data_IF_796216228333
#
_entry.id   IF_796216228333
#
_cell.length_a   1.000
_cell.length_b   1.000
_cell.length_c   1.000
_cell.angle_alpha   90.00
_cell.angle_beta   90.00
_cell.angle_gamma   90.00
#
_symmetry.space_group_name_H-M   'P 1'
#
loop_
_entity.id
_entity.type
_entity.pdbx_description
1 polymer ?
#
# COMPACT_ATOMS: atom_id res chain seq x y z
N UNK A 1 -20.53 -17.44 4.08
CA UNK A 1 -19.68 -18.65 5.02
C UNK A 1 -19.52 -19.77 3.78
N UNK A 2 -17.99 -19.38 3.12
CA UNK A 2 -17.67 -20.78 2.53
C UNK A 2 -16.43 -21.76 3.78
N UNK A 3 -16.69 -22.50 4.29
CA UNK A 3 -16.20 -23.30 5.28
C UNK A 3 -14.58 -23.55 4.55
N UNK A 4 -13.94 -23.15 5.11
CA UNK A 4 -12.49 -23.12 4.71
C UNK A 4 -12.27 -24.61 5.80
N UNK A 5 -12.22 -25.57 4.02
CA UNK A 5 -11.60 -27.14 5.08
C UNK A 5 -9.78 -26.83 5.22
N UNK A 6 -9.62 -26.43 6.10
CA UNK A 6 -8.50 -26.45 6.62
C UNK A 6 -7.77 -28.21 6.39
N UNK A 7 -7.74 -28.95 5.42
CA UNK A 7 -7.31 -30.32 5.35
C UNK A 7 -6.22 -30.50 5.96
N UNK A 8 -5.73 -30.42 7.31
CA UNK A 8 -4.55 -31.21 7.69
C UNK A 8 -4.13 -32.44 7.70
N UNK A 9 -3.29 -32.26 6.36
CA UNK A 9 -2.40 -33.42 5.50
C UNK A 9 -1.30 -33.65 6.79
N UNK A 10 -1.53 -34.04 7.80
CA UNK A 10 -1.00 -34.72 8.42
C UNK A 10 0.31 -35.48 7.69
N UNK A 11 1.72 -34.81 7.53
CA UNK A 11 3.06 -35.19 7.25
C UNK A 11 2.81 -36.85 7.54
N UNK A 12 3.11 -38.00 6.56
CA UNK A 12 3.03 -39.20 6.31
C UNK A 12 4.46 -39.29 5.38
N UNK A 13 5.32 -38.80 5.71
CA UNK A 13 6.32 -38.90 4.76
C UNK A 13 7.13 -40.37 5.27
N UNK A 14 6.84 -41.61 4.76
CA UNK A 14 7.34 -42.61 4.27
C UNK A 14 8.30 -42.83 3.18
N UNK A 15 9.31 -43.12 2.57
CA UNK A 15 10.08 -43.84 1.90
C UNK A 15 9.92 -43.05 0.36
N UNK A 16 10.75 -42.60 -0.05
CA UNK A 16 11.02 -42.59 -1.38
C UNK A 16 11.15 -41.39 -1.99
N UNK A 17 12.66 -40.91 -2.48
CA UNK A 17 12.99 -39.99 -2.92
C UNK A 17 12.86 -39.95 -4.62
N UNK A 18 11.62 -39.89 -5.17
CA UNK A 18 10.66 -39.95 -6.31
C UNK A 18 10.27 -38.52 -6.28
N UNK A 19 11.07 -37.79 -7.54
CA UNK A 19 10.44 -37.09 -8.38
C UNK A 19 9.53 -37.47 -9.45
N UNK A 20 8.18 -36.83 -9.54
CA UNK A 20 7.38 -37.34 -10.68
C UNK A 20 5.72 -36.88 -10.03
N UNK A 21 4.82 -37.96 -10.64
CA UNK A 21 3.59 -37.71 -10.36
C UNK A 21 3.27 -38.86 -9.06
N UNK A 22 3.34 -38.72 -7.80
CA UNK A 22 2.78 -39.10 -7.05
C UNK A 22 1.00 -40.05 -6.64
N UNK A 23 0.86 -39.41 -6.74
CA UNK A 23 -0.52 -39.86 -6.76
C UNK A 23 -1.46 -38.58 -7.88
N UNK A 24 -3.09 -39.42 -8.69
CA UNK A 24 -3.58 -39.08 -9.49
C UNK A 24 -3.06 -38.59 -10.83
N UNK A 25 -3.68 -37.85 -11.91
CA UNK A 25 -3.44 -37.58 -13.05
C UNK A 25 -2.89 -36.33 -13.38
N UNK A 26 -1.38 -36.28 -13.58
CA UNK A 26 -0.34 -35.08 -13.36
C UNK A 26 -0.27 -34.41 -14.93
N UNK A 27 -1.27 -35.17 -15.87
CA UNK A 27 -1.35 -34.73 -17.11
C UNK A 27 -2.54 -33.56 -17.63
N UNK A 28 -3.73 -34.50 -17.24
CA UNK A 28 -4.98 -34.05 -17.46
C UNK A 28 -6.05 -34.24 -16.35
N UNK A 29 -5.51 -33.94 -15.43
CA UNK A 29 -6.65 -34.20 -14.14
C UNK A 29 -6.32 -33.59 -12.78
N UNK A 30 -6.90 -33.96 -11.73
CA UNK A 30 -6.45 -33.68 -10.42
C UNK A 30 -4.97 -34.47 -10.32
N UNK A 31 -3.73 -33.84 -9.61
CA UNK A 31 -2.88 -34.97 -9.43
C UNK A 31 -1.83 -34.47 -8.39
N UNK A 32 -1.05 -34.64 -7.20
CA UNK A 32 -0.21 -34.90 -6.94
C UNK A 32 1.21 -34.91 -7.25
N UNK A 33 2.11 -33.93 -7.27
CA UNK A 33 3.51 -34.00 -7.79
C UNK A 33 4.62 -33.48 -7.19
N UNK A 34 5.56 -34.08 -6.99
CA UNK A 34 6.83 -33.60 -6.15
C UNK A 34 8.10 -33.67 -7.13
N UNK A 35 8.99 -32.19 -6.71
CA UNK A 35 9.93 -32.16 -7.79
C UNK A 35 11.34 -32.90 -7.15
N UNK A 36 12.77 -32.90 -7.75
CA UNK A 36 13.95 -33.04 -7.05
C UNK A 36 14.17 -32.31 -5.50
N UNK A 37 13.40 -31.14 -5.90
CA UNK A 37 13.96 -30.15 -4.75
C UNK A 37 13.01 -30.22 -3.36
N UNK A 38 12.19 -30.76 -3.79
CA UNK A 38 10.94 -30.92 -2.53
C UNK A 38 10.08 -30.28 -2.35
N UNK A 39 9.69 -29.56 -3.65
CA UNK A 39 8.35 -28.51 -3.73
C UNK A 39 7.31 -29.68 -4.19
N UNK A 40 6.01 -29.34 -3.49
CA UNK A 40 5.12 -30.29 -3.81
C UNK A 40 3.74 -29.32 -4.60
N UNK A 41 3.18 -29.87 -5.66
CA UNK A 41 2.02 -29.41 -6.38
C UNK A 41 0.92 -30.18 -5.75
N UNK A 42 -0.49 -29.61 -5.65
CA UNK A 42 -2.05 -30.55 -5.51
C UNK A 42 -2.77 -29.59 -6.20
N UNK A 43 -2.96 -30.50 -7.30
CA UNK A 43 -4.09 -29.32 -7.82
C UNK A 43 -4.71 -29.61 -9.41
N UNK A 44 -4.93 -29.11 -10.28
CA UNK A 44 -5.60 -29.68 -11.32
C UNK A 44 -4.12 -29.63 -12.58
N UNK A 45 -4.28 -30.13 -13.73
CA UNK A 45 -3.44 -30.59 -14.53
C UNK A 45 -4.04 -30.79 -15.98
N UNK A 46 -3.71 -30.02 -16.59
CA UNK A 46 -4.45 -29.79 -18.25
C UNK A 46 -2.36 -30.15 -19.27
N UNK A 47 -2.63 -30.34 -20.56
CA UNK A 47 -1.68 -30.49 -20.84
C UNK A 47 -0.18 -30.79 -20.36
N UNK A 48 0.25 -31.73 -19.62
CA UNK A 48 1.56 -31.42 -18.20
C UNK A 48 1.47 -30.14 -17.54
N UNK A 49 0.29 -28.97 -17.78
CA UNK A 49 0.67 -28.37 -17.30
C UNK A 49 -0.03 -27.75 -15.96
N UNK A 50 0.28 -26.94 -14.59
CA UNK A 50 -0.57 -26.70 -13.63
C UNK A 50 -1.08 -25.64 -14.27
N UNK A 51 -2.83 -26.21 -13.83
CA UNK A 51 -3.82 -25.01 -14.30
C UNK A 51 -5.18 -25.54 -13.52
N UNK A 52 -6.04 -24.66 -13.76
CA UNK A 52 -7.47 -24.56 -12.63
C UNK A 52 -7.48 -24.22 -11.24
N UNK A 53 -7.44 -24.99 -9.68
CA UNK A 53 -7.06 -24.94 -8.61
C UNK A 53 -6.04 -25.70 -8.18
N UNK A 54 -5.00 -25.55 -7.37
CA UNK A 54 -3.92 -26.15 -6.88
C UNK A 54 -3.61 -25.48 -5.56
N UNK A 55 -2.95 -26.23 -5.09
CA UNK A 55 -1.60 -25.49 -4.18
C UNK A 55 -0.43 -26.40 -4.34
N UNK A 56 0.58 -25.27 -4.37
CA UNK A 56 1.67 -25.38 -4.85
C UNK A 56 2.83 -24.87 -3.19
N UNK A 57 3.48 -25.91 -2.78
CA UNK A 57 4.16 -25.37 -1.63
C UNK A 57 6.04 -25.47 -1.77
N UNK A 58 6.49 -24.60 -1.78
CA UNK A 58 8.14 -24.49 -1.95
C UNK A 58 8.93 -25.20 -0.55
N UNK A 59 10.06 -25.67 -0.56
CA UNK A 59 10.90 -26.46 -0.05
C UNK A 59 11.22 -25.67 0.79
N UNK A 60 11.26 -24.27 0.82
CA UNK A 60 11.63 -23.34 1.62
C UNK A 60 10.67 -22.62 2.59
N UNK A 61 9.38 -23.35 2.19
CA UNK A 61 7.96 -23.69 3.18
C UNK A 61 7.21 -22.35 2.98
N UNK A 62 7.58 -21.51 1.36
CA UNK A 62 6.83 -20.65 0.94
C UNK A 62 5.05 -21.27 0.51
N UNK A 63 3.81 -20.88 0.62
CA UNK A 63 2.95 -21.17 0.20
C UNK A 63 2.30 -20.54 -1.19
N UNK A 64 1.82 -21.28 -2.29
CA UNK A 64 0.60 -20.46 -3.12
C UNK A 64 -0.87 -21.47 -3.33
N UNK A 65 -2.08 -20.67 -2.74
CA UNK A 65 -3.14 -21.43 -3.08
C UNK A 65 -3.99 -20.62 -3.33
N UNK A 66 -4.68 -21.20 -4.59
CA UNK A 66 -5.36 -20.59 -6.08
C UNK A 66 -4.69 -20.93 -7.21
N UNK A 67 -5.39 -20.12 -8.31
CA UNK A 67 -5.80 -19.96 -9.68
C UNK A 67 -4.23 -20.55 -10.34
N UNK A 68 -4.69 -21.37 -11.23
CA UNK A 68 -3.31 -21.53 -12.63
C UNK A 68 -3.93 -21.32 -13.83
N UNK A 69 -2.62 -21.02 -14.06
CA UNK A 69 -3.03 -21.38 -15.76
C UNK A 69 -1.16 -21.22 -16.42
N UNK A 70 -1.41 -22.36 -17.29
CA UNK A 70 -0.34 -22.90 -18.31
C UNK A 70 0.93 -22.30 -17.47
N UNK A 71 1.01 -23.46 -16.06
CA UNK A 71 2.16 -23.69 -15.28
C UNK A 71 2.41 -22.02 -14.08
N UNK A 72 1.29 -20.91 -14.41
CA UNK A 72 1.33 -19.66 -13.76
C UNK A 72 0.22 -19.41 -12.73
N UNK A 73 0.83 -18.96 -11.98
CA UNK A 73 -0.01 -18.00 -11.05
C UNK A 73 -0.80 -17.21 -11.48
N UNK A 74 -2.30 -17.43 -11.68
CA UNK A 74 -3.01 -16.66 -12.58
C UNK A 74 -4.60 -16.56 -11.80
N UNK A 75 -5.31 -15.48 -11.92
CA UNK A 75 -6.84 -15.35 -10.99
C UNK A 75 -6.67 -15.32 -9.71
N UNK A 76 -7.20 -15.55 -8.79
CA UNK A 76 -7.69 -15.52 -7.33
C UNK A 76 -6.54 -16.78 -6.79
N UNK A 77 -5.85 -16.17 -5.43
CA UNK A 77 -4.74 -16.80 -4.79
C UNK A 77 -4.54 -16.12 -3.62
N UNK A 78 -3.80 -16.83 -2.67
CA UNK A 78 -3.03 -16.53 -0.97
C UNK A 78 -1.88 -17.02 -1.01
N UNK A 79 -0.48 -16.08 -0.92
CA UNK A 79 0.64 -16.62 -1.22
C UNK A 79 0.69 -16.70 0.25
N UNK A 80 1.51 -17.03 1.30
CA UNK A 80 1.92 -17.12 1.94
C UNK A 80 3.46 -17.03 1.93
N UNK A 81 4.65 -16.10 2.72
CA UNK A 81 6.34 -15.94 2.02
C UNK A 81 6.83 -16.55 3.15
N UNK A 82 8.04 -16.20 3.60
CA UNK A 82 8.91 -17.38 3.99
C UNK A 82 9.38 -16.74 5.34
N UNK A 83 9.07 -15.22 5.17
CA UNK A 83 8.87 -14.20 6.27
C UNK A 83 7.55 -14.22 7.15
N UNK A 84 6.87 -15.18 6.52
CA UNK A 84 5.58 -14.54 7.36
C UNK A 84 4.71 -14.14 6.96
N UNK A 85 5.29 -13.26 6.08
CA UNK A 85 3.84 -12.10 5.23
C UNK A 85 2.82 -12.36 4.38
N UNK A 86 2.29 -11.97 4.00
CA UNK A 86 0.38 -12.78 3.35
C UNK A 86 0.11 -11.98 2.04
N UNK A 87 0.32 -12.20 0.45
CA UNK A 87 -1.20 -11.61 -0.04
C UNK A 87 -1.71 -12.29 -0.71
N UNK A 88 -3.22 -11.59 -0.43
CA UNK A 88 -4.26 -12.17 -1.06
C UNK A 88 -4.79 -11.08 -2.00
N UNK A 89 -5.13 -12.02 -2.96
CA UNK A 89 -5.47 -11.49 -4.30
C UNK A 89 -5.49 -11.49 -5.30
N UNK A 90 -5.64 -11.19 -6.69
CA UNK A 90 -5.74 -11.14 -7.90
C UNK A 90 -3.99 -11.25 -8.25
N UNK A 91 -3.93 -12.58 -9.26
CA UNK A 91 -2.46 -12.90 -10.22
C UNK A 91 -2.72 -12.53 -11.47
N UNK A 92 -1.70 -12.38 -12.21
CA UNK A 92 -1.75 -12.41 -13.83
C UNK A 92 -0.47 -12.67 -14.01
N UNK A 93 -0.29 -13.92 -14.49
CA UNK A 93 1.01 -14.40 -15.12
C UNK A 93 2.19 -14.63 -14.40
N UNK A 94 1.91 -15.45 -13.06
CA UNK A 94 2.80 -15.07 -11.86
C UNK A 94 3.11 -13.63 -10.79
N UNK A 95 2.12 -12.92 -11.56
CA UNK A 95 2.67 -11.55 -10.52
C UNK A 95 1.14 -11.04 -10.04
N UNK A 96 1.50 -10.09 -8.75
CA UNK A 96 0.34 -9.89 -8.22
C UNK A 96 -0.19 -8.61 -8.91
N UNK A 97 -1.47 -8.62 -9.48
CA UNK A 97 -1.94 -7.61 -10.21
C UNK A 97 -3.73 -7.79 -9.68
N UNK A 98 -5.00 -6.73 -10.18
CA UNK A 98 -5.93 -6.70 -9.93
C UNK A 98 -6.11 -6.05 -8.70
N UNK A 99 -7.16 -6.74 -8.16
CA UNK A 99 -7.37 -6.35 -6.27
C UNK A 99 -6.66 -7.39 -5.57
N UNK A 100 -6.17 -6.60 -4.25
CA UNK A 100 -5.46 -7.74 -3.71
C UNK A 100 -5.19 -7.15 -1.88
N UNK A 101 -5.07 -7.57 -1.14
CA UNK A 101 -3.92 -7.28 0.31
C UNK A 101 -2.70 -7.92 0.46
N UNK A 102 -1.76 -6.94 0.90
CA UNK A 102 -0.61 -7.75 1.55
C UNK A 102 -0.62 -7.22 2.72
N UNK A 103 -0.49 -8.12 3.81
CA UNK A 103 -0.39 -8.06 5.17
C UNK A 103 1.03 -8.42 5.80
N UNK A 104 2.40 -7.44 6.17
CA UNK A 104 3.31 -7.74 6.64
C UNK A 104 3.00 -8.68 7.85
N UNK A 105 4.38 -8.92 8.48
CA UNK A 105 4.77 -9.53 9.74
C UNK A 105 4.65 -8.88 10.91
N UNK A 106 4.64 -7.18 10.61
CA UNK A 106 4.58 -6.64 11.65
C UNK A 106 3.22 -5.85 11.98
N UNK A 107 1.89 -6.28 11.03
CA UNK A 107 0.71 -5.97 10.86
C UNK A 107 0.48 -5.04 10.00
N UNK A 108 1.61 -4.17 9.41
CA UNK A 108 1.40 -3.49 8.23
C UNK A 108 0.93 -4.50 7.15
N UNK A 109 -0.31 -3.19 6.45
CA UNK A 109 -1.03 -3.97 4.85
C UNK A 109 -1.34 -2.87 4.37
N UNK A 110 -1.31 -3.30 2.84
CA UNK A 110 -1.47 -2.68 1.91
C UNK A 110 -2.71 -3.11 1.54
N UNK A 111 -4.14 -2.91 1.57
CA UNK A 111 -5.37 -2.96 0.61
C UNK A 111 -5.27 -2.16 -0.97
N UNK A 112 -5.89 -2.82 -1.97
CA UNK A 112 -6.08 -2.05 -3.05
C UNK A 112 -6.06 -2.59 -4.17
N UNK A 113 -5.13 -1.92 -5.24
CA UNK A 113 -4.95 -1.79 -6.64
C UNK A 113 -3.56 -2.24 -6.59
N UNK A 114 -3.28 -3.62 -7.84
CA UNK A 114 -2.34 -3.88 -8.05
C UNK A 114 -1.87 -3.90 -9.27
N UNK A 115 -0.27 -3.67 -9.62
CA UNK A 115 0.15 -4.35 -11.01
C UNK A 115 1.20 -4.26 -10.91
N UNK A 116 1.42 -5.65 -11.68
CA UNK A 116 2.80 -6.27 -12.00
C UNK A 116 3.78 -6.07 -10.50
N UNK A 117 2.94 -7.02 -9.73
CA UNK A 117 3.66 -7.25 -8.22
C UNK A 117 3.93 -5.74 -6.63
N UNK A 118 2.94 -4.72 -7.81
CA UNK A 118 3.37 -3.04 -7.26
C UNK A 118 1.91 -2.65 -7.18
N UNK A 119 1.35 -1.78 -5.40
CA UNK A 119 0.27 -0.84 -5.28
C UNK A 119 0.41 -0.05 -7.11
N UNK A 120 -0.71 0.18 -7.13
CA UNK A 120 -0.93 1.14 -8.64
C UNK A 120 -2.46 1.12 -9.00
N UNK A 121 -3.28 2.50 -8.54
CA UNK A 121 -4.24 2.72 -8.68
C UNK A 121 -4.67 2.90 -7.31
N UNK A 122 -5.89 2.63 -6.75
CA UNK A 122 -6.72 3.21 -5.27
C UNK A 122 -6.14 2.45 -4.40
N UNK A 123 -6.18 2.65 -3.05
CA UNK A 123 -5.42 2.02 -2.33
C UNK A 123 -5.48 2.62 -1.05
N UNK A 124 -5.60 1.43 0.28
CA UNK A 124 -5.22 1.81 1.69
C UNK A 124 -4.00 1.20 2.07
N UNK A 125 -3.12 2.17 2.75
CA UNK A 125 -1.77 1.56 3.40
C UNK A 125 -2.37 1.73 5.21
N UNK A 126 -2.15 0.92 5.63
CA UNK A 126 -1.77 0.71 7.13
C UNK A 126 -0.31 0.63 7.98
N UNK A 127 0.22 1.63 8.13
CA UNK A 127 1.59 1.85 8.55
C UNK A 127 2.06 0.85 9.96
N UNK A 128 2.95 0.28 10.37
CA UNK A 128 3.33 -0.15 11.30
C UNK A 128 3.12 0.51 12.53
N UNK A 129 3.23 1.95 12.58
CA UNK A 129 3.02 2.63 13.45
C UNK A 129 1.85 3.18 14.10
N UNK A 130 1.03 2.63 12.92
CA UNK A 130 -0.63 2.66 12.79
C UNK A 130 -0.98 4.22 12.34
N UNK A 131 -0.51 4.62 11.69
CA UNK A 131 -1.06 5.51 10.78
C UNK A 131 -1.30 4.97 9.52
N UNK A 132 -2.54 5.39 9.06
CA UNK A 132 -3.06 5.14 7.37
C UNK A 132 -3.36 6.36 6.50
N UNK A 133 -3.01 5.88 5.38
CA UNK A 133 -3.18 6.49 4.03
C UNK A 133 -4.20 6.16 3.34
N UNK A 134 -4.39 7.06 2.64
CA UNK A 134 -6.14 6.21 1.98
C UNK A 134 -6.05 6.93 0.39
N UNK A 135 -6.02 6.57 -0.75
CA UNK A 135 -5.38 7.34 -1.91
C UNK A 135 -4.69 6.76 -3.00
N UNK A 136 -4.72 7.08 -4.18
CA UNK A 136 -3.94 6.99 -5.06
C UNK A 136 -2.54 6.66 -4.70
N UNK A 137 -2.01 5.28 -5.59
CA UNK A 137 -0.91 4.74 -5.74
C UNK A 137 -0.48 4.80 -7.33
N UNK A 138 0.97 4.84 -7.48
CA UNK A 138 1.64 4.35 -8.86
C UNK A 138 2.93 3.77 -8.69
N UNK A 139 3.35 2.95 -8.88
CA UNK A 139 4.75 2.37 -8.47
C UNK A 139 5.08 2.07 -7.08
N UNK A 140 4.09 1.76 -6.29
CA UNK A 140 4.50 1.48 -5.35
C UNK A 140 4.62 2.15 -4.37
N UNK A 141 4.53 4.00 -4.67
CA UNK A 141 4.46 5.40 -4.48
C UNK A 141 3.22 6.00 -4.11
N UNK A 142 2.79 6.64 -2.95
CA UNK A 142 1.55 7.61 -2.92
C UNK A 142 1.91 8.45 -3.84
N UNK A 143 0.99 8.98 -4.85
CA UNK A 143 1.01 9.71 -6.19
C UNK A 143 -0.16 10.31 -6.37
N UNK A 144 -0.89 11.65 -6.65
CA UNK A 144 -2.05 11.61 -6.99
C UNK A 144 -3.16 12.73 -5.69
N UNK A 145 -4.23 12.07 -5.54
CA UNK A 145 -4.79 13.02 -4.28
C UNK A 145 -4.83 11.56 -3.46
N UNK A 146 -4.51 12.09 -1.96
CA UNK A 146 -5.05 11.08 -0.96
C UNK A 146 -4.78 11.80 0.61
N UNK A 147 -5.83 10.83 1.92
CA UNK A 147 -5.54 11.63 2.85
C UNK A 147 -4.47 10.70 3.69
N UNK A 148 -3.72 11.53 4.52
CA UNK A 148 -2.75 10.45 5.63
C UNK A 148 -3.09 11.03 7.16
N UNK A 149 -3.87 10.13 7.65
CA UNK A 149 -3.81 9.99 9.25
C UNK A 149 -2.94 9.93 10.07
N UNK A 150 -2.18 10.60 10.60
CA UNK A 150 -0.80 10.26 11.56
C UNK A 150 -1.26 9.94 12.89
N UNK A 151 -0.36 9.16 13.67
CA UNK A 151 -0.40 8.65 14.49
C UNK A 151 -0.72 9.64 16.08
N UNK A 152 -0.09 10.65 15.61
CA UNK A 152 0.20 11.54 16.60
C UNK A 152 -1.45 12.40 16.35
N UNK A 153 -2.33 12.53 15.67
CA UNK A 153 -3.57 13.03 15.54
C UNK A 153 -3.53 14.27 14.03
N UNK A 154 -2.13 14.26 13.69
CA UNK A 154 -2.30 15.49 12.60
C UNK A 154 -3.07 14.46 11.67
N UNK A 155 -3.26 15.56 10.63
CA UNK A 155 -4.31 14.40 8.94
C UNK A 155 -3.28 15.52 7.92
N UNK A 156 -3.02 15.08 6.62
CA UNK A 156 -2.88 15.45 5.62
C UNK A 156 -4.09 15.34 4.62
N UNK A 157 -5.42 15.72 3.55
CA UNK A 157 -5.41 15.84 2.86
C UNK A 157 -4.95 16.77 1.05
N UNK A 158 -4.70 16.05 0.38
CA UNK A 158 -4.24 16.77 -0.63
C UNK A 158 -3.41 15.95 -1.89
N UNK A 159 -2.87 17.21 -3.02
CA UNK A 159 -1.98 15.72 -3.58
C UNK A 159 -0.47 16.12 -2.99
N UNK A 160 -0.33 14.10 -3.72
CA UNK A 160 1.04 13.50 -3.12
C UNK A 160 1.54 13.73 -4.41
N UNK A 161 3.15 13.10 -4.78
CA UNK A 161 3.75 13.05 -5.47
C UNK A 161 5.44 12.17 -4.78
N UNK A 162 5.66 11.09 -5.84
CA UNK A 162 6.85 10.11 -4.91
C UNK A 162 6.56 10.17 -3.55
N UNK A 163 5.52 10.26 -2.52
CA UNK A 163 5.32 10.05 -1.35
C UNK A 163 5.40 11.05 -0.56
N UNK A 164 6.03 12.62 -1.52
CA UNK A 164 5.32 14.12 -0.82
C UNK A 164 4.24 14.13 -1.03
N UNK A 165 3.99 15.65 0.44
CA UNK A 165 3.10 16.61 -0.38
C UNK A 165 3.19 17.44 -1.33
N UNK A 166 2.41 17.68 -2.31
CA UNK A 166 2.79 18.28 -3.41
C UNK A 166 1.34 18.82 -3.58
N UNK A 167 1.33 19.75 -4.64
CA UNK A 167 0.08 20.80 -5.03
C UNK A 167 -0.49 20.96 -4.12
N UNK A 168 -1.79 21.14 -4.13
CA UNK A 168 -3.22 21.69 -3.31
C UNK A 168 -3.37 20.64 -2.19
N UNK A 169 -3.06 21.26 -0.66
CA UNK A 169 -3.60 20.30 0.26
C UNK A 169 -3.65 20.92 1.44
N UNK A 170 -4.72 20.29 1.97
CA UNK A 170 -5.23 21.06 3.72
C UNK A 170 -4.14 19.83 4.63
N UNK A 171 -3.16 20.80 6.11
CA UNK A 171 -2.62 19.65 6.84
C UNK A 171 -3.29 20.30 7.88
N UNK A 172 -4.10 19.58 8.69
CA UNK A 172 -4.75 20.10 10.12
C UNK A 172 -3.55 19.27 10.87
N UNK A 173 -3.12 20.06 12.56
CA UNK A 173 -2.64 19.53 13.27
C UNK A 173 -3.66 19.30 14.35
N UNK A 174 -2.74 18.10 15.20
CA UNK A 174 -3.48 17.50 16.07
C UNK A 174 -3.87 18.89 17.39
N UNK A 175 -2.97 19.93 17.54
CA UNK A 175 -3.06 21.22 18.36
C UNK A 175 -4.12 21.87 17.70
N UNK A 176 -4.62 21.74 17.01
CA UNK A 176 -5.92 22.51 15.81
C UNK A 176 -5.41 23.70 15.01
N UNK A 177 -4.05 23.93 14.73
CA UNK A 177 -3.44 24.69 13.66
C UNK A 177 -4.14 24.11 12.51
N UNK A 178 -4.14 24.50 11.47
CA UNK A 178 -4.39 24.34 10.03
C UNK A 178 -3.83 25.29 9.01
N UNK A 179 -3.18 24.45 7.99
CA UNK A 179 -2.87 24.66 6.61
C UNK A 179 -3.70 24.73 4.87
N UNK A 180 -4.03 25.47 4.41
CA UNK A 180 -4.91 25.71 3.00
C UNK A 180 -3.74 25.83 2.37
N UNK A 181 -3.51 25.39 1.59
CA UNK A 181 -2.39 25.96 0.03
C UNK A 181 -1.47 25.13 -0.38
N UNK A 182 -0.67 25.80 -0.96
CA UNK A 182 0.36 24.92 -1.89
C UNK A 182 1.22 24.38 -1.24
N UNK A 183 1.73 23.11 -1.10
CA UNK A 183 3.26 22.52 -1.16
C UNK A 183 4.02 21.92 -2.19
N UNK A 184 5.16 21.87 -1.48
CA UNK A 184 6.04 21.39 -2.46
C UNK A 184 7.27 20.17 -1.77
N UNK A 185 7.27 19.01 -1.78
CA UNK A 185 8.25 18.20 -1.14
C UNK A 185 7.88 18.33 0.29
N UNK A 186 6.83 18.10 0.94
CA UNK A 186 6.75 18.67 2.05
C UNK A 186 6.94 19.73 2.66
N UNK A 187 6.97 20.80 1.92
CA UNK A 187 7.23 22.41 2.26
C UNK A 187 5.68 22.88 2.04
N UNK A 188 5.30 23.74 2.62
CA UNK A 188 4.39 24.88 2.60
C UNK A 188 5.34 25.63 1.27
N UNK A 189 4.34 26.28 -0.08
CA UNK A 189 5.33 26.95 -1.22
C UNK A 189 4.00 27.36 -1.83
N UNK A 190 4.64 28.72 -1.86
CA UNK A 190 3.52 29.16 -2.72
C UNK A 190 2.25 29.77 -1.96
N UNK A 191 0.92 29.71 -2.71
CA UNK A 191 0.00 30.83 -1.51
C UNK A 191 -0.61 29.80 -0.88
N UNK A 192 -1.02 29.95 0.27
CA UNK A 192 -1.79 29.21 1.72
C UNK A 192 -2.17 30.23 2.44
N UNK A 193 -3.39 30.03 3.16
CA UNK A 193 -3.90 30.29 4.66
C UNK A 193 -3.52 29.16 5.90
N UNK A 194 -2.18 29.91 6.90
CA UNK A 194 -2.23 29.23 7.72
C UNK A 194 -2.90 29.95 8.87
N UNK A 195 -3.88 29.16 9.71
CA UNK A 195 -4.75 29.30 10.91
C UNK A 195 -4.11 28.36 12.04
N UNK A 196 -3.79 29.50 13.18
CA UNK A 196 -3.21 29.04 14.28
C UNK A 196 -4.74 28.51 15.54
N UNK A 197 -4.54 27.82 15.90
CA UNK A 197 -5.51 27.25 17.13
C UNK A 197 -6.19 28.22 17.86
N UNK A 198 -5.31 29.16 18.45
CA UNK A 198 -5.99 30.45 18.59
C UNK A 198 -6.81 31.11 18.00
N UNK A 199 -7.13 31.13 16.53
CA UNK A 199 -7.99 31.86 15.92
C UNK A 199 -7.28 32.60 14.65
N UNK A 200 -6.06 33.05 15.37
CA UNK A 200 -5.46 33.71 14.23
C UNK A 200 -4.96 33.36 12.81
N UNK A 201 -4.47 34.05 11.63
CA UNK A 201 -4.35 33.53 10.43
C UNK A 201 -3.53 34.29 9.73
N UNK A 202 -2.28 33.83 8.86
CA UNK A 202 -1.91 34.36 8.17
C UNK A 202 -1.95 33.73 6.48
N UNK A 203 -2.36 35.06 5.74
CA UNK A 203 -2.67 34.45 3.83
C UNK A 203 -1.84 35.47 3.48
N UNK A 204 -0.91 34.15 2.50
CA UNK A 204 -0.11 34.72 1.44
C UNK A 204 1.09 33.66 1.54
N UNK A 205 2.22 34.32 0.56
CA UNK A 205 3.37 33.33 -0.15
C UNK A 205 4.08 32.61 0.93
N UNK A 206 4.50 31.15 0.93
CA UNK A 206 5.54 30.51 1.50
C UNK A 206 6.50 30.27 0.96
N UNK A 207 7.91 30.51 0.93
CA UNK A 207 8.45 29.53 1.00
C UNK A 207 9.33 28.86 1.48
N UNK A 208 9.68 27.77 0.96
CA UNK A 208 10.14 26.84 2.34
C UNK A 208 9.81 26.39 3.20
N UNK A 209 8.62 26.43 3.51
CA UNK A 209 7.15 26.61 5.07
C UNK A 209 7.55 27.88 5.39
N UNK A 210 8.65 28.64 5.01
CA UNK A 210 8.63 30.48 5.42
C UNK A 210 7.59 31.23 5.04
N UNK A 211 7.23 32.29 5.81
CA UNK A 211 6.74 33.58 5.34
C UNK A 211 7.05 34.33 4.73
N UNK A 212 7.00 34.43 3.05
CA UNK A 212 7.91 35.12 2.05
C UNK A 212 7.19 35.52 0.82
N UNK A 213 7.44 36.73 0.44
CA UNK A 213 6.18 37.35 -0.54
C UNK A 213 5.13 37.83 0.31
N UNK A 214 4.33 38.33 -0.41
CA UNK A 214 3.13 39.22 -0.23
C UNK A 214 2.22 38.77 1.16
N UNK A 215 1.69 39.14 1.82
CA UNK A 215 0.74 38.71 2.85
C UNK A 215 0.53 39.55 4.29
N UNK A 216 -0.52 38.81 4.65
CA UNK A 216 -1.27 39.30 6.09
C UNK A 216 -1.46 38.56 7.03
N UNK A 217 -0.88 39.25 7.82
CA UNK A 217 -1.00 37.96 9.15
C UNK A 217 -2.59 38.72 10.42
N UNK A 218 -3.61 38.79 10.63
CA UNK A 218 -4.83 38.74 10.93
C UNK A 218 -4.64 38.23 12.65
N UNK A 219 -5.06 38.92 13.49
CA UNK A 219 -5.29 38.55 15.10
C UNK A 219 -6.33 37.75 14.71
N UNK A 220 -6.94 36.70 15.96
CA UNK A 220 -8.47 36.39 16.09
C UNK A 220 -9.49 37.32 16.36
N UNK A 221 -9.25 38.68 16.50
CA UNK A 221 -10.20 39.45 16.85
C UNK A 221 -10.28 40.53 15.22
N UNK A 222 -9.83 39.90 14.95
CA UNK A 222 -9.71 40.85 13.51
C UNK A 222 -8.50 42.05 13.55
N UNK A 223 -7.93 42.44 14.23
CA UNK A 223 -6.93 42.62 14.37
C UNK A 223 -5.48 42.91 13.13
N UNK A 224 -5.27 43.91 12.12
CA UNK A 224 -4.45 43.36 11.43
C UNK A 224 -2.88 43.81 12.09
N UNK A 225 -1.89 42.75 12.01
CA UNK A 225 -0.82 42.40 12.81
C UNK A 225 0.25 43.55 11.44
N UNK A 226 0.19 42.77 10.32
CA UNK A 226 0.90 43.61 9.17
C UNK A 226 0.32 42.81 8.26
N UNK A 227 -0.02 43.91 6.63
CA UNK A 227 -0.17 43.50 5.62
C UNK A 227 0.95 44.08 4.57
N UNK A 228 1.42 43.38 4.34
CA UNK A 228 2.86 43.56 3.15
C UNK A 228 3.77 42.42 2.70
N UNK A 229 5.07 43.12 2.61
CA UNK A 229 6.02 41.91 2.36
C UNK A 229 6.34 41.38 3.54
N UNK A 230 7.13 40.24 3.65
CA UNK A 230 7.47 39.24 4.37
C UNK A 230 9.06 39.01 3.58
N UNK A 231 9.98 38.94 4.34
CA UNK A 231 11.04 37.68 3.94
C UNK A 231 11.19 36.86 5.35
N UNK A 232 11.58 35.53 5.18
CA UNK A 232 11.79 34.66 6.39
C UNK A 232 11.15 34.57 7.60
N UNK A 233 9.85 34.79 7.30
CA UNK A 233 9.01 34.92 8.35
C UNK A 233 9.08 36.15 9.43
N UNK A 234 9.72 37.38 8.99
CA UNK A 234 9.56 38.47 9.12
C UNK A 234 8.85 39.21 8.18
N UNK A 235 7.71 40.81 8.99
CA UNK A 235 7.20 41.82 7.92
C UNK A 235 8.85 42.31 7.79
N UNK A 236 8.55 42.79 6.19
CA UNK A 236 9.31 44.09 5.84
C UNK A 236 9.17 45.15 6.30
N UNK A 237 9.65 46.31 6.72
CA UNK A 237 9.57 47.81 6.92
C UNK A 237 9.33 48.76 5.70
#
# INVERSE_FOLDING_TARGET
MKKIFIALFVCFILSGCGSGCIEGDCANGFGTYTNIYGDMYVGDWKDDEKNGQGTYVFADGEKYDGEWKDDKKNGQGTYAFADGSTYVGEYKDDKMNGQGTFTNVDGSAYEGEWKDDKPNGQGTCTYRDGGVYVGTFKDDKMNGQGTYSFTNGDMYEGEWKDDLFYGQGTKTWAIGDKYIGEWKDDLKNGQGTYTWSNGDKYVGEHTDDKKNGQGTLTFADGTIYHSGLWENNEPVK
#
